data_IF_216615371637
#
_entry.id   IF_216615371637
#
_cell.length_a   1.000
_cell.length_b   1.000
_cell.length_c   1.000
_cell.angle_alpha   90.00
_cell.angle_beta   90.00
_cell.angle_gamma   90.00
#
_symmetry.space_group_name_H-M   'P 1'
#
loop_
_entity.id
_entity.type
_entity.pdbx_description
1 polymer ?
#
# COMPACT_ATOMS: atom_id res chain seq x y z
N UNK A 1 20.77 -20.12 17.34
CA UNK A 1 19.63 -21.12 17.09
C UNK A 1 18.20 -20.51 17.27
N UNK A 2 17.76 -19.87 15.88
CA UNK A 2 16.36 -19.10 16.18
C UNK A 2 15.29 -19.58 16.11
N UNK A 3 14.65 -19.63 17.58
CA UNK A 3 13.22 -19.55 18.05
C UNK A 3 12.05 -19.13 17.31
N UNK A 4 11.58 -19.94 16.43
CA UNK A 4 10.61 -19.88 15.43
C UNK A 4 9.65 -19.83 16.50
N UNK A 5 8.93 -18.69 17.17
CA UNK A 5 8.33 -18.84 18.40
C UNK A 5 6.61 -18.59 17.50
N UNK A 6 6.25 -19.97 17.97
CA UNK A 6 4.48 -20.22 17.54
C UNK A 6 3.56 -19.29 17.38
N UNK A 7 4.05 -17.71 17.90
CA UNK A 7 3.16 -16.47 18.11
C UNK A 7 3.81 -15.80 16.52
N UNK A 8 4.55 -16.50 16.05
CA UNK A 8 4.81 -15.98 14.34
C UNK A 8 3.76 -15.96 13.20
N UNK A 9 3.18 -16.75 13.70
CA UNK A 9 1.85 -17.71 12.70
C UNK A 9 0.96 -17.05 13.09
N UNK A 10 -0.51 -16.26 12.68
CA UNK A 10 -1.52 -16.26 12.25
C UNK A 10 -2.03 -17.10 11.18
N UNK A 11 -3.17 -17.65 11.05
CA UNK A 11 -3.74 -19.46 10.52
C UNK A 11 -2.75 -20.07 9.67
N UNK A 12 -0.97 -19.89 10.22
CA UNK A 12 -0.41 -20.62 9.43
C UNK A 12 0.43 -19.52 8.25
N UNK A 13 0.07 -18.57 8.54
CA UNK A 13 0.95 -17.24 7.73
C UNK A 13 1.73 -16.60 8.72
N UNK A 14 3.25 -16.37 7.54
CA UNK A 14 4.10 -15.55 8.70
C UNK A 14 3.32 -14.16 8.82
N UNK A 15 4.22 -13.43 10.01
CA UNK A 15 4.36 -12.02 9.96
C UNK A 15 4.96 -11.45 8.36
N UNK A 16 5.92 -11.96 7.96
CA UNK A 16 6.14 -11.74 6.41
C UNK A 16 5.52 -11.85 5.33
N UNK A 17 4.76 -13.52 5.26
CA UNK A 17 3.48 -13.40 4.29
C UNK A 17 2.62 -12.75 3.86
N UNK A 18 1.73 -11.93 5.78
CA UNK A 18 1.32 -11.50 6.02
C UNK A 18 1.49 -9.96 5.18
N UNK A 19 2.84 -9.70 5.51
CA UNK A 19 3.71 -7.84 4.72
C UNK A 19 3.03 -7.95 3.74
N UNK A 20 3.82 -9.25 2.81
CA UNK A 20 3.27 -9.38 1.15
C UNK A 20 2.33 -9.23 0.94
N UNK A 21 0.95 -9.99 1.41
CA UNK A 21 -0.10 -9.95 0.92
C UNK A 21 -0.76 -8.68 1.41
N UNK A 22 -0.41 -8.16 2.04
CA UNK A 22 -0.60 -6.70 2.65
C UNK A 22 -0.52 -5.58 1.02
N UNK A 23 0.27 -5.94 0.64
CA UNK A 23 1.23 -5.02 -0.22
C UNK A 23 0.34 -5.25 -1.32
N UNK A 24 0.63 -6.65 -1.65
CA UNK A 24 0.02 -7.14 -2.86
C UNK A 24 -1.80 -6.72 -3.24
N UNK A 25 -1.99 -6.58 -1.80
CA UNK A 25 -3.52 -6.20 -2.17
C UNK A 25 -4.11 -5.31 -2.51
N UNK A 26 -3.36 -4.28 -1.80
CA UNK A 26 -2.71 -2.53 -2.07
C UNK A 26 -2.64 -2.34 -3.31
N UNK A 27 -1.48 -2.89 -4.55
CA UNK A 27 -1.34 -3.38 -5.45
C UNK A 27 -2.33 -3.58 -6.34
N UNK A 28 -3.21 -4.05 -6.19
CA UNK A 28 -4.57 -4.41 -6.90
C UNK A 28 -5.57 -3.82 -7.22
N UNK A 29 -5.81 -2.73 -5.62
CA UNK A 29 -6.95 -2.05 -5.71
C UNK A 29 -6.22 -0.56 -6.47
N UNK A 30 -5.18 -0.25 -6.13
CA UNK A 30 -4.72 0.65 -7.01
C UNK A 30 -4.68 0.81 -8.19
N UNK A 31 -4.72 -0.56 -9.06
CA UNK A 31 -4.63 -1.14 -10.55
C UNK A 31 -6.35 -0.97 -10.60
N UNK A 32 -6.81 -1.12 -10.22
CA UNK A 32 -8.78 -1.15 -10.04
C UNK A 32 -9.02 -0.10 -10.27
N UNK A 33 -8.88 1.18 -9.23
CA UNK A 33 -9.10 2.49 -9.21
C UNK A 33 -8.34 3.18 -10.28
N UNK A 34 -7.15 2.88 -10.98
CA UNK A 34 -6.91 3.21 -12.28
C UNK A 34 -7.77 3.06 -13.44
N UNK A 35 -7.84 1.60 -13.90
CA UNK A 35 -8.85 1.12 -14.77
C UNK A 35 -10.59 1.84 -14.67
N UNK A 36 -10.77 2.24 -13.10
CA UNK A 36 -12.17 2.55 -13.10
C UNK A 36 -11.89 4.37 -13.04
N UNK A 37 -10.71 4.75 -13.56
CA UNK A 37 -10.71 6.30 -13.53
C UNK A 37 -10.81 7.08 -11.96
N UNK A 38 -10.62 6.36 -11.12
CA UNK A 38 -10.21 6.76 -9.58
C UNK A 38 -9.24 7.62 -9.55
N UNK A 39 -8.57 8.63 -8.41
CA UNK A 39 -7.69 9.12 -7.85
C UNK A 39 -7.11 8.11 -6.81
N UNK A 40 -5.88 7.99 -6.46
CA UNK A 40 -5.28 7.02 -5.39
C UNK A 40 -4.82 8.40 -4.67
N UNK A 41 -5.03 8.32 -3.65
CA UNK A 41 -4.29 9.51 -2.48
C UNK A 41 -2.86 8.70 -1.89
N UNK A 42 -1.64 9.20 -2.06
CA UNK A 42 -0.67 9.09 -1.50
C UNK A 42 0.12 9.67 -1.00
N UNK A 43 1.14 9.57 -0.64
CA UNK A 43 2.32 10.45 0.46
C UNK A 43 3.23 10.67 0.07
N UNK A 44 3.93 11.88 -0.87
CA UNK A 44 5.48 12.32 -0.68
C UNK A 44 6.36 12.24 0.41
N UNK A 45 7.30 11.19 0.41
CA UNK A 45 8.29 11.47 1.87
C UNK A 45 9.20 12.63 1.86
N UNK A 46 9.58 12.74 0.62
CA UNK A 46 10.62 13.84 0.21
C UNK A 46 9.79 15.44 0.94
N UNK A 47 8.99 15.65 -0.12
CA UNK A 47 8.05 16.36 0.25
C UNK A 47 7.42 16.86 1.72
N UNK A 48 7.40 15.73 2.31
CA UNK A 48 6.25 15.71 3.80
C UNK A 48 4.73 16.03 2.98
N UNK A 49 4.28 16.03 1.96
CA UNK A 49 2.96 16.17 1.88
C UNK A 49 2.13 15.16 1.61
N UNK A 50 0.80 14.89 1.62
CA UNK A 50 -0.15 13.90 1.09
C UNK A 50 -0.52 14.86 -0.05
N UNK A 51 -0.95 13.74 -0.99
CA UNK A 51 -1.53 13.89 -2.86
C UNK A 51 -2.37 12.82 -3.01
N UNK A 52 -2.99 13.49 -3.85
CA UNK A 52 -4.10 12.66 -4.90
C UNK A 52 -3.21 12.39 -6.14
N UNK A 53 -3.06 11.15 -6.88
CA UNK A 53 -2.20 10.95 -7.81
C UNK A 53 -3.75 10.42 -8.45
N UNK A 54 -4.21 10.71 -10.21
CA UNK A 54 -4.50 10.68 -11.13
C UNK A 54 -4.25 9.72 -12.20
N UNK A 55 -5.76 8.56 -12.80
CA UNK A 55 -4.89 7.89 -13.58
C UNK A 55 -4.40 7.95 -14.78
N UNK A 56 -4.36 9.56 -15.22
CA UNK A 56 -3.27 10.23 -16.03
C UNK A 56 -2.05 10.35 -15.70
N UNK A 57 -1.66 9.99 -14.14
CA UNK A 57 -0.26 10.24 -13.94
C UNK A 57 -0.22 12.00 -13.48
N UNK A 58 -1.44 12.43 -13.69
CA UNK A 58 -1.34 13.97 -12.67
C UNK A 58 -1.01 13.91 -11.37
N UNK A 59 -0.34 14.56 -10.80
CA UNK A 59 -0.28 14.92 -9.23
C UNK A 59 -1.17 16.09 -8.72
N UNK A 60 -2.14 16.07 -7.35
CA UNK A 60 -2.13 16.98 -6.65
C UNK A 60 -2.01 17.38 -5.62
N UNK A 61 -1.34 17.77 -4.80
CA UNK A 61 -0.46 18.34 -3.38
C UNK A 61 -1.77 18.93 -2.39
N UNK A 62 -2.28 18.23 -1.86
CA UNK A 62 -2.84 18.75 -0.44
C UNK A 62 -2.35 19.79 0.08
N UNK A 63 -2.79 21.33 0.15
CA UNK A 63 -2.25 22.57 0.37
C UNK A 63 -3.50 22.35 1.77
N UNK A 64 -2.75 22.79 3.27
CA UNK A 64 -3.30 23.38 4.75
C UNK A 64 -3.97 24.45 4.09
#
# INVERSE_FOLDING_TARGET
MTIINDLDKTCGISDDDMTVLFKESIRIDDEIRRIKGLPVARYDDELGKPYMEYPDGRREYLDD
#
